data_IF_284218172779
#
_entry.id   IF_284218172779
#
_cell.length_a   1.000
_cell.length_b   1.000
_cell.length_c   1.000
_cell.angle_alpha   90.00
_cell.angle_beta   90.00
_cell.angle_gamma   90.00
#
_symmetry.space_group_name_H-M   'P 1'
#
loop_
_entity.id
_entity.type
_entity.pdbx_description
1 polymer ?
#
# COMPACT_ATOMS: atom_id res chain seq x y z
N UNK A 1 -4.95 -5.49 12.98
CA UNK A 1 -3.91 -4.47 12.19
C UNK A 1 -3.91 -3.08 11.98
N UNK A 2 -5.06 -2.49 11.52
CA UNK A 2 -4.95 -1.30 10.84
C UNK A 2 -5.18 0.10 12.41
N UNK A 3 -6.37 -1.10 12.98
CA UNK A 3 -6.37 -0.14 14.67
C UNK A 3 -5.43 0.61 15.18
N UNK A 4 -4.04 -1.03 15.55
CA UNK A 4 -3.04 -0.95 15.82
C UNK A 4 -2.30 0.15 15.40
N UNK A 5 -2.31 0.38 13.70
CA UNK A 5 -1.24 1.57 13.33
C UNK A 5 -1.76 3.13 13.28
N UNK A 6 -3.19 3.31 13.34
CA UNK A 6 -4.00 4.11 13.82
C UNK A 6 -3.39 4.58 15.42
N UNK A 7 -3.42 3.99 16.32
CA UNK A 7 -2.80 4.24 17.79
C UNK A 7 -1.49 4.70 17.76
N UNK A 8 -0.77 3.98 16.50
CA UNK A 8 0.73 4.85 16.28
C UNK A 8 1.00 6.04 15.75
N UNK A 9 -0.58 6.96 15.55
CA UNK A 9 -0.65 8.15 14.67
C UNK A 9 -0.69 8.06 13.00
N UNK A 10 -0.86 6.54 12.42
CA UNK A 10 -1.04 6.72 10.76
C UNK A 10 -2.06 6.58 10.55
N UNK A 11 -2.19 7.37 9.51
CA UNK A 11 -3.23 7.24 8.77
C UNK A 11 -3.77 6.36 7.97
N UNK A 12 -3.99 4.87 8.25
CA UNK A 12 -4.87 3.61 7.83
C UNK A 12 -5.92 3.89 7.44
N UNK A 13 -6.25 2.56 6.34
CA UNK A 13 -8.00 2.10 6.27
C UNK A 13 -7.77 0.78 5.85
N UNK A 14 -8.70 -0.27 5.50
CA UNK A 14 -8.75 -1.34 5.12
C UNK A 14 -9.56 -1.58 4.11
N UNK A 15 -9.05 -2.36 3.20
CA UNK A 15 -10.34 -2.47 1.90
C UNK A 15 -11.60 -2.65 2.26
N UNK A 16 -12.34 -3.43 3.26
CA UNK A 16 -13.25 -3.47 4.29
C UNK A 16 -13.61 -2.05 4.76
N UNK A 17 -13.04 -1.68 5.47
CA UNK A 17 -13.48 0.00 5.98
C UNK A 17 -13.60 0.90 4.51
N UNK A 18 -13.04 0.92 3.84
CA UNK A 18 -13.31 1.67 2.14
C UNK A 18 -13.76 1.09 1.45
N UNK A 19 -15.04 0.33 2.17
CA UNK A 19 -16.08 -0.35 0.95
C UNK A 19 -15.46 -1.15 -0.51
N UNK A 20 -14.21 -0.97 0.10
CA UNK A 20 -12.97 -1.88 -1.39
C UNK A 20 -13.34 -3.56 -1.88
N UNK A 21 -14.32 -4.01 -0.73
CA UNK A 21 -14.39 -5.20 -0.91
C UNK A 21 -15.33 -5.63 -2.55
N UNK A 22 -14.38 -6.72 -2.66
CA UNK A 22 -15.23 -7.10 -4.28
C UNK A 22 -15.12 -6.03 -5.87
N UNK A 23 -14.38 -5.00 -5.66
CA UNK A 23 -14.15 -4.07 -6.73
C UNK A 23 -12.83 -4.52 -7.21
N UNK A 24 -12.44 -4.45 -8.35
CA UNK A 24 -10.95 -5.03 -9.06
C UNK A 24 -10.18 -4.38 -8.43
N UNK A 25 -9.09 -4.74 -8.68
CA UNK A 25 -7.51 -4.08 -8.64
C UNK A 25 -7.24 -2.88 -8.83
N UNK A 26 -7.51 -2.46 -10.23
CA UNK A 26 -7.88 -1.56 -10.77
C UNK A 26 -8.06 -0.17 -10.48
N UNK A 27 -10.01 -0.62 -9.63
CA UNK A 27 -10.64 0.28 -9.09
C UNK A 27 -10.04 0.60 -7.72
N UNK A 28 -9.60 -0.37 -7.13
CA UNK A 28 -8.83 -0.14 -5.76
C UNK A 28 -7.22 0.52 -5.85
N UNK A 29 -6.40 0.66 -7.12
CA UNK A 29 -5.31 1.02 -6.97
C UNK A 29 -6.22 2.74 -7.11
N UNK A 30 -7.12 2.98 -8.36
CA UNK A 30 -7.93 4.03 -8.50
C UNK A 30 -8.13 5.22 -7.07
N UNK A 31 -8.57 4.56 -6.41
CA UNK A 31 -9.56 4.76 -5.03
C UNK A 31 -7.92 5.37 -4.14
N UNK A 32 -6.70 4.24 -4.23
CA UNK A 32 -5.77 4.72 -3.64
C UNK A 32 -5.30 5.81 -4.07
N UNK A 33 -5.08 6.01 -4.96
CA UNK A 33 -4.72 7.29 -6.05
C UNK A 33 -5.42 8.48 -5.90
N UNK A 34 -6.60 8.34 -5.74
CA UNK A 34 -7.62 9.26 -5.28
C UNK A 34 -7.82 10.02 -4.07
N UNK A 35 -7.57 8.88 -3.15
CA UNK A 35 -6.85 9.15 -1.74
C UNK A 35 -5.57 9.46 -1.18
N UNK A 36 -5.06 10.05 -2.45
CA UNK A 36 -3.63 10.21 -1.89
C UNK A 36 -2.78 8.60 -0.90
N UNK A 37 -3.54 7.49 -1.29
CA UNK A 37 -2.89 6.85 -0.26
C UNK A 37 -1.87 5.57 -1.01
N UNK A 38 -0.90 5.24 -0.33
CA UNK A 38 -0.15 4.17 -0.72
C UNK A 38 -1.15 2.56 -0.19
N UNK A 39 -1.37 1.57 -1.24
CA UNK A 39 -1.96 -0.02 -0.97
C UNK A 39 -0.65 -1.01 -0.67
N UNK A 40 -0.81 -1.72 0.48
CA UNK A 40 -0.77 -2.66 1.04
C UNK A 40 -1.45 -4.21 0.26
N UNK A 41 -0.26 -4.85 -0.67
CA UNK A 41 -0.71 -5.89 -1.52
C UNK A 41 0.34 -7.35 -1.60
N UNK A 42 -0.75 -8.50 -1.43
CA UNK A 42 -0.01 -9.56 -1.52
C UNK A 42 -0.06 -10.07 -2.97
N UNK A 43 -0.99 -8.96 -4.09
CA UNK A 43 -1.14 -9.66 -5.03
C UNK A 43 -0.05 -8.97 -6.41
N UNK A 44 1.29 -9.37 -6.04
CA UNK A 44 2.41 -8.80 -6.49
C UNK A 44 2.02 -8.88 -8.37
N UNK A 45 1.68 -10.03 -8.66
CA UNK A 45 1.29 -9.68 -10.34
C UNK A 45 0.91 -8.82 -10.78
N UNK A 46 -0.58 -8.77 -10.40
CA UNK A 46 -1.77 -7.96 -11.02
C UNK A 46 -1.02 -6.28 -11.05
N UNK A 47 -0.93 -5.50 -9.50
CA UNK A 47 -0.68 -4.62 -9.06
C UNK A 47 0.75 -4.41 -9.66
N UNK A 48 1.52 -4.91 -10.27
CA UNK A 48 3.16 -4.61 -10.84
C UNK A 48 2.44 -4.11 -12.17
N UNK A 49 1.48 -4.68 -12.98
CA UNK A 49 1.45 -4.72 -14.08
C UNK A 49 0.14 -3.02 -14.35
N UNK A 50 -0.32 -3.07 -13.36
CA UNK A 50 -1.04 -1.72 -13.03
C UNK A 50 -0.14 -0.55 -12.40
N UNK A 51 1.15 -1.04 -11.89
CA UNK A 51 2.33 0.49 -11.61
C UNK A 51 2.63 0.60 -12.82
N UNK A 52 2.93 -0.39 -13.72
CA UNK A 52 3.86 -0.22 -15.29
C UNK A 52 2.59 0.72 -15.90
N UNK A 53 1.51 0.47 -16.26
CA UNK A 53 0.45 1.13 -16.67
C UNK A 53 0.17 2.60 -16.44
N UNK A 54 0.24 3.13 -14.86
CA UNK A 54 -0.23 4.12 -14.44
C UNK A 54 0.90 4.95 -15.20
N UNK A 55 2.45 4.32 -14.92
CA UNK A 55 3.73 5.06 -15.65
C UNK A 55 3.63 5.65 -16.71
N UNK A 56 3.34 4.81 -17.77
CA UNK A 56 2.92 4.78 -19.17
C UNK A 56 1.78 5.94 -19.30
N UNK A 57 1.05 6.02 -18.39
CA UNK A 57 -0.38 6.50 -18.71
C UNK A 57 0.09 8.39 -18.19
N UNK A 58 1.23 8.52 -17.81
CA UNK A 58 1.66 9.51 -16.97
C UNK A 58 0.51 9.61 -15.45
N UNK A 59 -0.02 8.48 -14.98
CA UNK A 59 -0.92 8.87 -13.99
C UNK A 59 -0.17 8.55 -13.05
N UNK A 60 -0.39 9.63 -11.69
CA UNK A 60 -0.01 9.84 -10.56
C UNK A 60 -0.19 8.62 -8.99
N UNK A 61 0.69 7.31 -8.28
CA UNK A 61 -0.10 6.96 -7.09
C UNK A 61 0.51 7.20 -6.06
N UNK A 62 0.33 7.10 -4.93
CA UNK A 62 0.75 7.23 -3.89
C UNK A 62 1.75 6.16 -2.84
N UNK A 63 2.12 5.27 -3.87
CA UNK A 63 3.02 3.93 -3.83
C UNK A 63 2.48 2.71 -3.72
N UNK A 64 3.16 1.63 -3.54
CA UNK A 64 2.86 0.26 -3.94
C UNK A 64 4.09 -0.55 -3.03
N UNK A 65 3.20 -1.26 -1.82
CA UNK A 65 4.27 -1.91 -1.17
C UNK A 65 3.21 -3.22 -0.92
N UNK A 66 4.62 -4.00 -1.63
CA UNK A 66 4.45 -5.45 -1.61
C UNK A 66 4.64 -6.12 0.02
N UNK A 67 4.05 -7.50 -0.11
CA UNK A 67 4.63 -7.72 1.03
C UNK A 67 4.30 -9.62 0.53
N UNK A 68 5.02 -10.52 1.52
CA UNK A 68 4.75 -12.09 1.48
C UNK A 68 4.06 -12.40 2.62
N UNK A 69 2.92 -13.42 2.11
CA UNK A 69 2.35 -14.05 2.81
C UNK A 69 3.29 -14.30 5.03
N UNK A 70 3.46 -13.30 5.67
CA UNK A 70 4.32 -13.54 7.03
C UNK A 70 3.19 -13.53 8.13
N UNK A 71 3.45 -14.42 9.44
CA UNK A 71 2.54 -13.66 10.01
C UNK A 71 2.19 -11.83 10.52
N UNK A 72 0.67 -11.85 11.19
CA UNK A 72 0.52 -10.25 11.44
C UNK A 72 1.18 -9.49 12.38
N UNK A 73 1.83 -10.34 13.48
CA UNK A 73 3.07 -9.42 14.25
C UNK A 73 4.00 -9.14 13.01
N UNK A 74 4.82 -10.43 12.51
CA UNK A 74 5.98 -9.52 11.50
C UNK A 74 5.32 -8.85 10.64
N UNK A 75 4.10 -8.81 9.91
CA UNK A 75 3.56 -7.45 9.08
C UNK A 75 3.20 -6.52 9.67
N UNK A 76 2.95 -5.81 10.90
CA UNK A 76 3.21 -4.54 12.11
C UNK A 76 4.21 -4.26 12.38
N UNK A 77 5.04 -5.16 12.30
CA UNK A 77 6.28 -4.46 12.60
C UNK A 77 7.17 -3.72 11.66
N UNK A 78 6.79 -4.73 10.65
CA UNK A 78 7.67 -4.24 9.07
C UNK A 78 7.01 -2.88 8.77
N UNK A 79 5.93 -2.52 8.93
CA UNK A 79 4.49 -1.91 8.45
C UNK A 79 4.90 0.05 9.18
N UNK A 80 5.39 -0.82 10.58
CA UNK A 80 5.57 0.94 11.53
C UNK A 80 6.98 1.05 11.01
N UNK A 81 8.28 0.26 10.61
CA UNK A 81 9.18 0.18 9.79
C UNK A 81 8.91 1.31 9.03
N UNK A 82 8.63 0.70 8.06
CA UNK A 82 8.18 1.18 6.80
C UNK A 82 7.91 2.89 7.01
N UNK A 83 6.68 2.97 7.52
CA UNK A 83 5.80 4.38 7.91
C UNK A 83 6.82 4.82 8.54
N UNK A 84 8.26 4.73 9.78
CA UNK A 84 9.03 5.56 10.19
C UNK A 84 10.06 6.31 9.64
N UNK A 85 9.93 4.93 8.49
CA UNK A 85 11.71 5.75 7.44
C UNK A 85 11.22 6.33 6.20
N UNK A 86 9.92 6.22 5.46
CA UNK A 86 9.59 6.76 4.26
C UNK A 86 8.57 7.97 4.31
N UNK A 87 8.82 8.80 3.52
CA UNK A 87 8.10 10.01 3.57
C UNK A 87 6.86 9.32 2.43
N UNK A 88 5.32 10.35 2.60
CA UNK A 88 4.78 9.97 1.57
C UNK A 88 5.13 10.43 0.03
N UNK A 89 5.75 11.08 0.23
CA UNK A 89 6.68 11.47 -1.47
C UNK A 89 7.53 10.92 -2.21
N UNK A 90 8.36 10.14 -0.80
CA UNK A 90 9.27 9.20 -1.05
C UNK A 90 8.71 8.00 -1.95
N UNK A 91 7.58 7.87 -1.44
CA UNK A 91 6.46 6.97 -2.24
C UNK A 91 5.84 6.89 -3.23
N UNK A 92 5.77 8.22 -3.41
CA UNK A 92 4.90 8.57 -4.88
C UNK A 92 5.58 8.01 -5.85
N UNK A 93 4.66 7.29 -6.84
CA UNK A 93 5.25 6.45 -8.21
C UNK A 93 6.19 5.15 -7.97
N UNK A 94 6.20 4.99 -6.66
CA UNK A 94 7.12 3.67 -6.01
C UNK A 94 6.58 2.61 -5.88
N UNK A 95 7.18 1.46 -5.92
CA UNK A 95 7.06 -0.02 -5.68
C UNK A 95 7.90 -0.15 -4.22
N UNK A 96 7.49 -0.65 -3.15
CA UNK A 96 8.90 -1.10 -1.94
C UNK A 96 8.49 -2.66 -1.72
N UNK A 97 9.07 -3.38 -1.07
CA UNK A 97 8.96 -4.31 -0.73
C UNK A 97 9.53 -4.36 0.66
N UNK A 98 7.90 -4.72 1.56
CA UNK A 98 7.76 -4.57 2.87
C UNK A 98 8.69 -5.68 3.49
N UNK A 99 9.22 -6.20 3.26
CA UNK A 99 10.21 -7.59 3.38
C UNK A 99 11.96 -6.56 3.52
N UNK A 100 11.85 -5.54 2.71
CA UNK A 100 13.22 -4.87 2.94
C UNK A 100 13.59 -4.53 4.53
N UNK A 101 12.10 -4.23 5.44
CA UNK A 101 11.98 -3.15 6.24
C UNK A 101 11.92 -4.44 7.31
N UNK A 102 13.40 -5.30 7.96
CA UNK A 102 13.30 -6.16 8.95
C UNK A 102 13.69 -5.35 10.26
#
# INVERSE_FOLDING_TARGET
MASQLRRHGFDVTTSQEAGLLSITDEEQMAYAAAEQRAIVTFNVRDFSYLHNQYLAENKEHWGIIFSTQEPISVLFHRLLRLLNSVTAEELKNQVRWLNEFQ
#
